data_IF_093168987463
#
_entry.id   IF_093168987463
#
_cell.length_a   1.000
_cell.length_b   1.000
_cell.length_c   1.000
_cell.angle_alpha   90.00
_cell.angle_beta   90.00
_cell.angle_gamma   90.00
#
_symmetry.space_group_name_H-M   'P 1'
#
loop_
_entity.id
_entity.type
_entity.pdbx_description
1 polymer ?
#
# COMPACT_ATOMS: atom_id res chain seq x y z
N UNK A 1 14.46 -31.29 1.09
CA UNK A 1 13.27 -32.01 1.47
C UNK A 1 13.48 -32.39 3.36
N UNK A 2 14.08 -33.68 3.39
CA UNK A 2 14.88 -34.30 4.62
C UNK A 2 15.35 -33.12 5.30
N UNK A 3 16.31 -32.30 4.83
CA UNK A 3 17.50 -31.37 5.76
C UNK A 3 16.37 -30.42 6.54
N UNK A 4 15.60 -29.72 5.56
CA UNK A 4 14.30 -28.85 5.71
C UNK A 4 13.44 -29.22 6.93
N UNK A 5 13.14 -30.39 6.96
CA UNK A 5 11.94 -31.24 7.91
C UNK A 5 13.13 -31.31 9.06
N UNK A 6 14.19 -31.42 9.38
CA UNK A 6 15.19 -31.90 10.20
C UNK A 6 15.47 -30.40 10.72
N UNK A 7 15.37 -29.82 10.14
CA UNK A 7 15.91 -27.78 10.65
C UNK A 7 14.32 -27.54 10.73
N UNK A 8 13.40 -28.02 11.25
CA UNK A 8 11.85 -27.53 11.42
C UNK A 8 11.82 -28.31 12.83
N UNK A 9 11.96 -30.12 13.01
CA UNK A 9 12.56 -30.68 13.68
C UNK A 9 13.57 -29.98 15.13
N UNK A 10 14.53 -29.31 14.96
CA UNK A 10 15.61 -28.60 15.45
C UNK A 10 14.55 -27.67 16.33
N UNK A 11 13.83 -26.87 15.62
CA UNK A 11 13.00 -25.37 16.15
C UNK A 11 11.90 -25.87 16.61
N UNK A 12 11.14 -27.14 16.61
CA UNK A 12 10.16 -27.67 17.31
C UNK A 12 10.57 -28.05 18.78
N UNK A 13 11.78 -27.86 19.47
CA UNK A 13 12.36 -28.16 20.51
C UNK A 13 12.04 -27.21 21.70
N UNK A 14 11.68 -25.51 20.95
CA UNK A 14 11.70 -24.67 21.37
C UNK A 14 10.20 -24.45 21.52
N UNK A 15 9.59 -23.81 22.93
CA UNK A 15 8.28 -24.50 23.43
C UNK A 15 7.49 -23.14 22.85
N UNK A 16 6.06 -22.82 22.84
CA UNK A 16 5.30 -22.20 22.03
C UNK A 16 5.48 -20.23 22.65
N UNK A 17 6.30 -20.19 23.58
CA UNK A 17 6.55 -19.01 24.04
C UNK A 17 7.90 -18.33 23.44
N UNK A 18 8.54 -19.39 22.27
CA UNK A 18 9.81 -18.33 21.58
C UNK A 18 9.03 -17.76 20.63
N UNK A 19 8.10 -17.01 20.66
CA UNK A 19 7.11 -16.12 19.25
C UNK A 19 8.04 -15.04 19.80
N UNK A 20 8.12 -13.96 18.67
CA UNK A 20 8.58 -12.76 18.80
C UNK A 20 7.03 -11.89 19.53
N UNK A 21 7.63 -10.99 20.34
CA UNK A 21 6.76 -10.10 20.94
C UNK A 21 6.77 -8.48 20.20
N UNK A 22 5.45 -8.12 19.44
CA UNK A 22 5.48 -6.40 18.84
C UNK A 22 4.64 -5.41 19.36
N UNK A 23 3.91 -6.26 20.65
CA UNK A 23 2.86 -4.83 20.88
C UNK A 23 2.92 -3.49 21.30
N UNK A 24 4.17 -3.72 22.39
CA UNK A 24 4.78 -2.26 23.04
C UNK A 24 4.70 -1.53 21.47
N UNK A 25 5.62 -1.91 20.97
CA UNK A 25 6.12 -1.29 19.51
C UNK A 25 4.66 -0.69 18.51
N UNK A 26 3.63 -1.62 18.62
CA UNK A 26 2.69 -1.35 17.77
C UNK A 26 1.57 -0.75 18.18
N UNK A 27 1.24 -0.28 20.07
CA UNK A 27 0.98 0.64 20.52
C UNK A 27 1.45 1.87 20.03
N UNK A 28 2.92 2.12 20.38
CA UNK A 28 3.63 3.29 20.79
C UNK A 28 3.56 4.12 18.64
N UNK A 29 3.39 3.12 17.84
CA UNK A 29 3.43 3.31 16.38
C UNK A 29 1.98 4.17 16.22
N UNK A 30 0.91 3.37 16.80
CA UNK A 30 0.03 3.62 16.55
C UNK A 30 -0.69 5.00 17.14
N UNK A 31 -0.11 5.19 18.22
CA UNK A 31 -0.34 6.83 18.34
C UNK A 31 0.19 7.85 17.77
N UNK A 32 1.42 7.28 17.32
CA UNK A 32 2.33 8.67 16.14
C UNK A 32 1.69 8.36 15.21
N UNK A 33 1.13 7.56 14.16
CA UNK A 33 0.69 7.16 13.06
C UNK A 33 -1.19 8.28 13.58
N UNK A 34 -1.52 8.01 14.35
CA UNK A 34 -2.42 8.84 15.11
C UNK A 34 -1.98 10.04 14.92
N UNK A 35 -1.22 10.93 15.51
CA UNK A 35 -0.66 11.99 15.85
C UNK A 35 -0.46 12.49 14.16
N UNK A 36 0.37 12.31 13.40
CA UNK A 36 0.05 12.67 11.92
C UNK A 36 -1.08 12.55 11.50
N UNK A 37 -1.84 11.45 11.38
CA UNK A 37 -3.05 11.65 10.29
C UNK A 37 -4.03 12.63 11.36
N UNK A 38 -4.16 13.32 12.61
CA UNK A 38 -4.90 13.73 12.97
C UNK A 38 -4.35 15.05 13.26
N UNK A 39 -3.24 15.46 13.07
CA UNK A 39 -2.56 16.98 13.43
C UNK A 39 -2.40 17.18 14.99
N UNK A 40 -1.54 15.55 16.05
CA UNK A 40 -2.07 15.80 17.28
C UNK A 40 -3.15 15.39 18.02
N UNK A 41 -4.61 15.19 16.78
CA UNK A 41 -5.42 14.87 17.94
C UNK A 41 -6.67 16.07 17.53
N UNK A 42 -6.31 16.95 17.18
CA UNK A 42 -6.96 18.14 16.73
C UNK A 42 -7.78 17.99 15.65
N UNK A 43 -7.46 17.69 14.61
CA UNK A 43 -8.22 17.65 13.01
C UNK A 43 -8.55 16.17 13.16
N UNK A 44 -9.76 15.59 13.43
CA UNK A 44 -10.02 14.25 13.06
C UNK A 44 -11.14 14.38 12.18
N UNK A 45 -12.43 15.04 11.95
CA UNK A 45 -13.11 15.41 11.17
C UNK A 45 -12.94 16.53 10.24
N UNK A 46 -12.05 16.38 9.28
CA UNK A 46 -11.54 17.19 8.00
C UNK A 46 -12.06 17.12 6.82
N UNK A 47 -12.64 17.91 6.00
CA UNK A 47 -12.81 17.53 4.81
C UNK A 47 -11.82 17.52 3.71
N UNK A 48 -11.35 16.20 3.40
CA UNK A 48 -10.26 16.10 3.25
C UNK A 48 -10.64 16.50 1.26
N UNK A 49 -9.05 16.90 0.80
CA UNK A 49 -8.94 17.17 -0.61
C UNK A 49 -9.94 15.86 -1.74
N UNK A 50 -11.40 15.94 -2.11
CA UNK A 50 -11.85 14.96 -2.86
C UNK A 50 -12.65 13.86 -1.89
N UNK A 51 -12.59 14.14 -0.22
CA UNK A 51 -12.83 12.94 0.55
C UNK A 51 -14.36 12.69 0.71
N UNK A 52 -14.82 13.62 -0.13
CA UNK A 52 -16.51 13.47 0.15
C UNK A 52 -16.93 12.63 -0.95
N UNK A 53 -16.27 12.39 -2.15
CA UNK A 53 -16.86 11.67 -2.98
C UNK A 53 -17.13 9.93 -2.87
N UNK A 54 -16.22 9.61 -2.03
CA UNK A 54 -16.87 8.04 -1.45
C UNK A 54 -18.15 8.16 -0.70
N UNK A 55 -18.72 9.52 -0.21
CA UNK A 55 -19.90 9.72 0.94
C UNK A 55 -20.81 9.89 -0.23
N UNK A 56 -20.90 10.79 -1.30
CA UNK A 56 -21.32 10.82 -2.26
C UNK A 56 -21.77 9.40 -2.92
N UNK A 57 -20.90 8.65 -3.07
CA UNK A 57 -20.88 7.08 -3.79
C UNK A 57 -21.86 6.39 -3.22
N UNK A 58 -21.49 6.24 -2.05
CA UNK A 58 -22.60 5.50 -1.01
C UNK A 58 -23.89 6.02 -1.01
N UNK A 59 -23.95 7.08 -1.12
CA UNK A 59 -25.47 7.48 -1.08
C UNK A 59 -25.81 7.44 -2.57
N UNK A 60 -25.43 7.21 -3.23
CA UNK A 60 -25.78 7.00 -4.62
C UNK A 60 -26.25 5.31 -4.48
N UNK A 61 -25.20 4.43 -4.03
CA UNK A 61 -25.50 3.07 -4.16
C UNK A 61 -26.57 2.71 -3.60
N UNK A 62 -26.91 3.35 -2.11
CA UNK A 62 -28.16 2.67 -1.45
C UNK A 62 -29.52 3.39 -2.36
N UNK A 63 -29.35 4.26 -3.33
CA UNK A 63 -30.26 4.68 -4.27
C UNK A 63 -30.66 4.14 -5.77
N UNK A 64 -29.32 2.83 -5.60
CA UNK A 64 -29.63 1.58 -6.64
C UNK A 64 -28.79 2.02 -7.87
N UNK A 65 -27.96 3.34 -7.96
CA UNK A 65 -27.41 4.02 -9.38
C UNK A 65 -25.78 3.80 -8.45
N UNK A 66 -24.90 4.48 -9.81
CA UNK A 66 -23.46 4.60 -9.49
C UNK A 66 -22.86 5.94 -10.00
N UNK A 67 -23.56 6.69 -10.11
CA UNK A 67 -23.59 8.61 -9.69
C UNK A 67 -22.40 8.64 -8.85
N UNK A 68 -22.26 9.65 -9.04
CA UNK A 68 -21.04 11.02 -7.65
C UNK A 68 -22.04 12.06 -8.14
N UNK A 69 -22.03 12.84 -7.12
CA UNK A 69 -22.03 14.46 -7.19
C UNK A 69 -21.10 15.30 -7.72
N UNK A 70 -20.72 16.12 -8.62
CA UNK A 70 -20.45 16.94 -9.56
C UNK A 70 -19.01 17.70 -8.34
N UNK A 71 -19.93 18.30 -7.07
CA UNK A 71 -19.26 18.84 -6.16
C UNK A 71 -17.99 18.15 -5.75
N UNK A 72 -18.50 16.61 -5.46
CA UNK A 72 -17.90 15.80 -4.42
C UNK A 72 -16.52 15.44 -5.21
N UNK A 73 -16.32 14.72 -6.68
CA UNK A 73 -15.78 14.47 -7.18
C UNK A 73 -15.15 15.56 -8.13
N UNK A 74 -15.28 16.97 -8.05
CA UNK A 74 -14.79 17.47 -8.53
C UNK A 74 -13.79 17.45 -10.18
N UNK A 75 -12.18 18.08 -10.35
CA UNK A 75 -11.81 18.09 -11.44
C UNK A 75 -11.14 16.15 -11.96
N UNK A 76 -11.80 15.10 -11.45
CA UNK A 76 -11.46 13.78 -11.16
C UNK A 76 -12.58 13.19 -11.48
N UNK A 77 -13.78 13.57 -12.13
CA UNK A 77 -15.37 13.35 -12.90
C UNK A 77 -14.88 12.53 -14.10
N UNK A 78 -15.53 11.63 -14.18
CA UNK A 78 -16.06 10.89 -15.75
C UNK A 78 -17.42 11.37 -16.06
N UNK A 79 -17.59 12.01 -17.29
CA UNK A 79 -19.05 12.08 -17.73
C UNK A 79 -19.02 11.24 -18.66
N UNK A 80 -20.32 10.49 -18.44
CA UNK A 80 -21.05 9.34 -19.41
C UNK A 80 -22.50 9.06 -19.42
N UNK A 81 -22.82 9.65 -20.73
CA UNK A 81 -24.60 9.94 -20.61
C UNK A 81 -24.88 11.12 -20.16
N UNK A 82 -24.08 12.39 -19.70
CA UNK A 82 -24.27 13.13 -19.02
C UNK A 82 -24.85 12.84 -17.38
N UNK A 83 -24.04 11.89 -17.20
CA UNK A 83 -24.10 11.59 -15.54
C UNK A 83 -22.00 11.43 -15.35
N UNK A 84 -22.47 11.89 -14.19
CA UNK A 84 -21.05 12.38 -13.08
C UNK A 84 -21.13 11.13 -12.37
N UNK A 85 -19.48 9.93 -12.89
CA UNK A 85 -18.96 8.65 -12.25
C UNK A 85 -17.76 9.03 -11.93
N UNK A 86 -16.93 8.40 -11.18
CA UNK A 86 -15.84 8.42 -10.70
C UNK A 86 -15.04 6.81 -10.50
N UNK A 87 -13.96 6.94 -10.93
CA UNK A 87 -12.97 5.76 -11.06
C UNK A 87 -12.42 5.03 -10.12
N UNK A 88 -13.19 5.66 -8.73
CA UNK A 88 -12.29 4.74 -7.45
C UNK A 88 -13.20 3.43 -7.28
N UNK A 89 -11.81 2.98 -6.53
CA UNK A 89 -12.25 1.71 -5.83
C UNK A 89 -13.58 1.82 -4.84
N UNK A 90 -14.89 1.04 -4.99
CA UNK A 90 -15.60 1.15 -3.90
C UNK A 90 -15.62 0.93 -2.59
N UNK A 91 -14.64 0.35 -2.33
CA UNK A 91 -14.24 -0.52 -0.68
C UNK A 91 -14.55 0.89 0.43
N UNK A 92 -14.03 2.16 0.19
CA UNK A 92 -14.00 2.94 0.76
C UNK A 92 -15.62 3.35 1.70
N UNK A 93 -16.29 3.17 -0.18
CA UNK A 93 -17.73 3.93 -0.27
C UNK A 93 -18.11 2.97 0.82
N UNK A 94 -18.42 1.77 0.85
CA UNK A 94 -19.10 0.13 1.74
C UNK A 94 -18.74 1.10 2.84
N UNK A 95 -17.13 1.29 3.50
CA UNK A 95 -17.31 1.73 4.85
C UNK A 95 -18.35 3.09 5.18
N UNK A 96 -18.73 3.73 4.10
CA UNK A 96 -18.94 5.18 4.29
C UNK A 96 -20.54 4.91 4.97
N UNK A 97 -20.99 3.50 4.22
CA UNK A 97 -23.01 3.28 4.41
C UNK A 97 -23.00 3.55 5.96
N UNK A 98 -22.66 2.02 7.04
CA UNK A 98 -22.51 1.89 8.45
C UNK A 98 -22.18 3.89 9.06
N UNK A 99 -21.06 4.14 8.33
CA UNK A 99 -20.33 5.24 9.42
C UNK A 99 -21.42 6.55 9.34
N UNK A 100 -21.77 6.77 8.10
CA UNK A 100 -22.69 8.16 8.14
C UNK A 100 -24.41 8.03 8.87
N UNK A 101 -24.66 6.06 8.76
CA UNK A 101 -26.00 5.97 9.35
C UNK A 101 -25.37 6.25 10.87
N UNK A 102 -24.17 5.46 11.50
CA UNK A 102 -23.88 5.80 12.99
C UNK A 102 -23.53 7.39 13.51
N UNK A 103 -23.21 8.08 12.38
CA UNK A 103 -22.71 9.75 12.37
C UNK A 103 -22.93 10.42 11.40
N UNK A 104 -24.08 10.72 11.51
CA UNK A 104 -24.36 11.93 9.93
C UNK A 104 -23.26 12.83 10.04
N UNK A 105 -22.38 13.90 11.00
CA UNK A 105 -22.15 14.96 11.06
C UNK A 105 -20.85 14.76 10.47
N UNK A 106 -20.16 13.29 9.87
CA UNK A 106 -18.99 12.83 10.01
C UNK A 106 -19.07 12.66 8.27
N UNK A 107 -20.17 13.06 7.61
CA UNK A 107 -20.21 13.02 6.20
C UNK A 107 -19.31 13.75 5.69
N UNK A 108 -18.85 13.26 4.57
CA UNK A 108 -17.77 14.32 3.60
C UNK A 108 -16.42 14.60 4.60
N UNK A 109 -15.87 13.83 5.62
CA UNK A 109 -14.80 14.12 6.93
C UNK A 109 -14.05 12.77 7.52
N UNK A 110 -14.46 11.78 6.78
CA UNK A 110 -14.67 10.60 7.56
C UNK A 110 -12.82 9.87 6.91
N UNK A 111 -12.29 10.47 5.77
CA UNK A 111 -10.93 10.37 5.33
C UNK A 111 -10.23 9.97 6.20
N UNK A 112 -9.98 10.56 7.39
CA UNK A 112 -8.56 10.73 8.76
C UNK A 112 -9.37 9.48 9.67
N UNK A 113 -10.35 9.13 9.93
CA UNK A 113 -10.24 7.61 10.58
C UNK A 113 -10.27 6.29 9.58
N UNK A 114 -10.69 6.75 8.67
CA UNK A 114 -10.41 5.28 7.46
C UNK A 114 -9.34 5.08 7.15
N UNK A 115 -8.98 6.14 6.78
CA UNK A 115 -6.99 5.72 6.58
C UNK A 115 -6.21 5.87 8.21
N UNK A 116 -6.54 6.03 8.58
CA UNK A 116 -5.73 5.37 10.40
C UNK A 116 -6.41 3.84 10.36
N UNK A 117 -7.45 3.36 10.30
CA UNK A 117 -7.43 2.20 10.12
C UNK A 117 -7.64 1.68 9.28
N UNK A 118 -7.30 1.88 8.60
CA UNK A 118 -6.04 0.81 7.39
C UNK A 118 -4.71 0.97 7.34
N UNK A 119 -3.97 1.75 7.87
CA UNK A 119 -3.02 2.38 8.18
C UNK A 119 -3.11 1.12 9.43
N UNK A 120 -3.34 0.90 10.79
CA UNK A 120 -3.51 -0.50 11.89
C UNK A 120 -3.45 -1.32 11.05
N UNK A 121 -4.57 -1.36 10.02
CA UNK A 121 -4.48 -3.26 9.70
C UNK A 121 -3.05 -3.67 8.99
N UNK A 122 -2.80 -2.17 8.15
CA UNK A 122 -1.86 -2.72 7.26
C UNK A 122 -0.46 -2.66 8.23
N UNK A 123 -0.03 -2.36 9.51
CA UNK A 123 0.79 -2.12 10.71
C UNK A 123 0.79 -3.63 10.94
N UNK A 124 -0.74 -4.00 11.28
CA UNK A 124 -0.82 -5.11 12.00
C UNK A 124 -0.43 -6.24 11.44
N UNK A 125 -0.97 -6.63 10.13
CA UNK A 125 -1.08 -7.45 8.88
C UNK A 125 0.91 -7.30 8.42
N UNK A 126 1.55 -6.07 8.63
CA UNK A 126 2.84 -6.52 8.20
C UNK A 126 3.44 -7.20 9.76
N UNK A 127 3.48 -6.98 10.94
CA UNK A 127 3.82 -7.36 12.17
C UNK A 127 3.59 -8.83 12.26
N UNK A 128 2.31 -9.10 11.44
CA UNK A 128 2.18 -10.95 11.49
C UNK A 128 2.96 -11.84 10.00
N UNK A 129 3.08 -10.88 9.23
CA UNK A 129 4.22 -11.31 8.29
C UNK A 129 5.72 -11.52 9.08
N UNK A 130 6.39 -10.34 9.65
CA UNK A 130 7.63 -10.32 10.37
C UNK A 130 7.63 -11.35 11.52
N UNK A 131 6.35 -11.90 11.87
CA UNK A 131 6.57 -12.98 12.84
C UNK A 131 6.60 -14.34 12.77
N UNK A 132 5.67 -14.33 11.55
CA UNK A 132 5.85 -15.42 10.02
C UNK A 132 7.08 -16.03 9.46
N UNK A 133 7.62 -14.69 9.55
CA UNK A 133 8.80 -14.49 8.81
C UNK A 133 10.60 -15.09 9.91
N UNK A 134 10.38 -14.53 11.05
CA UNK A 134 11.16 -14.45 11.85
C UNK A 134 11.25 -15.65 12.78
N UNK A 135 10.58 -16.48 13.04
CA UNK A 135 9.70 -17.84 13.40
C UNK A 135 10.80 -18.78 12.91
N UNK A 136 11.01 -18.66 11.40
CA UNK A 136 11.98 -19.79 10.79
C UNK A 136 13.54 -19.21 10.53
N UNK A 137 13.53 -18.31 11.30
CA UNK A 137 14.77 -17.52 10.93
C UNK A 137 16.10 -17.78 12.23
N UNK A 138 17.51 -18.13 11.88
CA UNK A 138 18.41 -18.77 13.02
C UNK A 138 18.86 -17.82 13.71
N UNK A 139 18.12 -16.76 13.83
CA UNK A 139 18.35 -15.66 15.41
C UNK A 139 17.61 -16.09 16.86
N UNK A 140 18.78 -15.85 17.30
CA UNK A 140 18.04 -15.92 18.87
C UNK A 140 16.64 -15.07 19.09
N UNK A 141 16.06 -15.50 20.13
CA UNK A 141 14.64 -14.62 20.67
C UNK A 141 14.89 -13.25 20.26
N UNK A 142 16.12 -12.93 21.36
CA UNK A 142 16.51 -11.15 21.07
C UNK A 142 16.65 -10.43 20.36
N UNK A 143 17.11 -10.97 18.96
CA UNK A 143 17.72 -10.82 17.95
C UNK A 143 16.75 -11.09 17.31
N UNK A 144 15.38 -12.10 16.86
CA UNK A 144 14.27 -11.77 16.28
C UNK A 144 13.07 -10.52 16.34
N UNK A 145 13.67 -10.35 17.98
CA UNK A 145 12.66 -8.97 18.81
C UNK A 145 13.70 -7.64 17.98
N UNK A 146 14.34 -7.18 18.21
CA UNK A 146 14.77 -6.33 17.33
C UNK A 146 15.31 -6.09 15.75
N UNK A 147 15.30 -6.89 15.21
CA UNK A 147 15.26 -6.85 14.08
C UNK A 147 13.73 -7.18 13.70
N UNK A 148 12.77 -7.28 13.70
CA UNK A 148 11.04 -7.62 13.74
C UNK A 148 10.49 -6.25 14.39
N UNK A 149 10.64 -5.85 15.31
CA UNK A 149 11.00 -4.33 15.77
C UNK A 149 11.32 -3.60 14.47
N UNK A 150 12.66 -3.15 14.36
CA UNK A 150 13.40 -2.42 13.59
C UNK A 150 12.65 -2.45 12.18
N UNK A 151 11.91 -3.50 11.40
CA UNK A 151 11.18 -3.66 10.57
C UNK A 151 10.07 -3.18 11.02
N UNK A 152 9.07 -3.35 11.53
CA UNK A 152 7.98 -2.41 12.24
C UNK A 152 7.98 -0.98 11.91
N UNK A 153 9.09 -0.74 13.02
CA UNK A 153 9.25 0.18 13.27
C UNK A 153 9.67 1.59 11.64
N UNK A 154 10.31 0.70 10.95
CA UNK A 154 10.87 1.33 9.38
C UNK A 154 9.15 1.17 8.06
N UNK A 155 8.48 0.03 8.39
CA UNK A 155 7.38 0.30 7.87
C UNK A 155 6.23 0.97 8.08
N UNK A 156 6.51 1.41 9.86
CA UNK A 156 5.46 2.64 10.22
C UNK A 156 5.91 4.09 9.21
N UNK A 157 7.29 4.10 10.46
CA UNK A 157 7.69 5.82 9.75
C UNK A 157 8.38 5.76 8.63
N UNK A 158 9.48 4.86 8.02
CA UNK A 158 10.43 4.88 7.14
C UNK A 158 9.75 4.63 5.79
N UNK A 159 8.46 4.51 5.56
CA UNK A 159 7.84 4.11 4.28
C UNK A 159 6.89 5.04 3.95
N UNK A 160 6.35 5.50 2.90
CA UNK A 160 5.23 6.04 2.29
C UNK A 160 3.94 5.97 2.80
N UNK A 161 3.65 5.16 3.84
CA UNK A 161 2.94 5.08 4.43
C UNK A 161 2.59 6.07 5.45
N UNK A 162 3.67 6.80 5.80
CA UNK A 162 3.85 8.02 6.52
C UNK A 162 3.09 8.82 5.88
N UNK A 163 3.41 9.08 4.78
CA UNK A 163 3.16 10.08 3.80
C UNK A 163 1.88 10.23 3.84
N UNK A 164 1.31 8.87 3.39
CA UNK A 164 -0.14 8.75 2.60
C UNK A 164 -1.23 9.40 3.94
N UNK A 165 -0.32 8.66 5.27
CA UNK A 165 -1.49 8.91 6.34
C UNK A 165 -1.39 10.59 6.80
N UNK A 166 -0.01 11.08 6.49
CA UNK A 166 -0.02 12.58 7.04
C UNK A 166 -1.26 13.55 5.55
N UNK A 167 -1.51 13.18 4.51
CA UNK A 167 -1.67 13.63 3.43
C UNK A 167 -3.05 12.50 3.03
N UNK A 168 -4.41 12.87 3.58
CA UNK A 168 -5.52 11.73 3.20
C UNK A 168 -6.17 12.35 2.26
N UNK A 169 -5.99 12.75 1.09
CA UNK A 169 -6.93 12.72 -0.36
C UNK A 169 -7.55 11.26 -0.79
N UNK A 170 -8.11 11.24 -1.69
CA UNK A 170 -9.47 10.50 -2.36
C UNK A 170 -8.30 9.29 -3.10
N UNK A 171 -7.16 9.77 -3.31
CA UNK A 171 -6.04 8.71 -4.17
C UNK A 171 -5.61 8.08 -2.73
N UNK A 172 -4.89 8.68 -1.95
CA UNK A 172 -4.31 7.87 -0.60
C UNK A 172 -4.88 6.93 0.29
N UNK A 173 -6.72 7.43 0.38
CA UNK A 173 -7.45 6.51 1.28
C UNK A 173 -7.48 4.87 0.26
N UNK A 174 -7.69 5.16 -0.78
CA UNK A 174 -7.52 3.93 -1.99
C UNK A 174 -6.54 3.50 -1.86
N UNK A 175 -5.22 3.83 -1.57
CA UNK A 175 -4.13 2.99 -1.80
C UNK A 175 -3.27 2.92 -0.55
N UNK A 176 -3.75 3.47 0.46
CA UNK A 176 -3.62 2.59 1.96
C UNK A 176 -4.52 1.77 2.22
N UNK A 177 -6.18 1.68 2.16
CA UNK A 177 -6.68 -0.11 2.05
C UNK A 177 -6.37 -0.84 1.50
N UNK A 178 -5.62 -0.79 -0.22
CA UNK A 178 -4.89 -1.53 -1.04
C UNK A 178 -4.16 -2.25 -0.73
N UNK A 179 -3.38 -1.24 0.25
CA UNK A 179 -1.63 -1.59 0.92
C UNK A 179 -2.13 -2.34 2.16
N UNK A 180 -3.06 -2.29 2.94
CA UNK A 180 -3.70 -3.10 4.13
C UNK A 180 -4.51 -4.36 3.62
N UNK A 181 -5.05 -4.13 2.93
CA UNK A 181 -5.60 -5.62 2.16
C UNK A 181 -4.81 -6.66 1.76
N UNK A 182 -3.99 -6.00 0.94
CA UNK A 182 -2.57 -6.64 0.18
C UNK A 182 -1.52 -7.58 1.44
N UNK A 183 -1.40 -6.83 2.23
CA UNK A 183 -0.48 -7.26 3.48
C UNK A 183 -1.70 -8.18 3.86
N UNK A 184 -2.49 -8.23 4.98
CA UNK A 184 -3.11 -9.54 5.16
C UNK A 184 -3.61 -10.53 4.21
N UNK A 185 -3.36 -10.47 2.92
CA UNK A 185 -3.62 -11.30 2.15
C UNK A 185 -2.36 -11.95 2.42
N UNK A 186 -1.46 -11.47 1.79
CA UNK A 186 -0.30 -11.92 2.13
C UNK A 186 0.05 -13.24 3.48
N UNK A 187 -0.38 -12.22 4.51
CA UNK A 187 -0.14 -13.08 5.80
C UNK A 187 -1.02 -14.90 5.46
N UNK A 188 -2.30 -14.41 5.39
CA UNK A 188 -3.27 -15.30 5.28
C UNK A 188 -2.84 -16.39 3.94
N UNK A 189 -2.32 -16.03 2.87
CA UNK A 189 -1.11 -17.04 2.09
C UNK A 189 -0.23 -17.75 2.65
N UNK A 190 0.49 -17.07 3.46
CA UNK A 190 1.82 -17.44 3.91
C UNK A 190 1.15 -18.84 5.43
N UNK A 191 0.16 -18.04 5.51
CA UNK A 191 -0.28 -18.96 7.11
C UNK A 191 -1.26 -20.24 6.47
N UNK A 192 -1.77 -19.77 5.39
CA UNK A 192 -2.44 -21.31 5.06
C UNK A 192 -1.13 -22.33 4.14
N UNK A 193 0.02 -22.28 4.53
CA UNK A 193 1.19 -23.45 3.93
C UNK A 193 1.72 -23.66 5.44
N UNK A 194 1.28 -23.12 6.65
CA UNK A 194 1.95 -23.77 7.80
C UNK A 194 0.40 -24.64 8.54
N UNK A 195 -0.52 -24.25 8.72
CA UNK A 195 -1.50 -24.85 9.19
C UNK A 195 -2.06 -25.95 8.89
N UNK A 196 -2.81 -26.79 9.22
CA UNK A 196 -3.65 -28.13 8.70
C UNK A 196 -5.10 -28.13 8.42
N UNK A 197 -5.59 -29.01 7.87
CA UNK A 197 -7.24 -29.30 8.31
C UNK A 197 -8.44 -27.85 8.36
N UNK A 198 -8.65 -27.67 9.50
CA UNK A 198 -9.40 -26.97 9.61
C UNK A 198 -9.23 -25.46 10.23
N UNK A 199 -7.81 -25.01 10.44
CA UNK A 199 -6.73 -23.96 10.35
C UNK A 199 -6.66 -23.52 8.94
N UNK A 200 -6.87 -24.35 7.86
CA UNK A 200 -6.14 -23.96 6.27
C UNK A 200 -7.52 -23.19 5.75
N UNK A 201 -8.64 -23.82 5.86
CA UNK A 201 -9.65 -23.09 5.15
C UNK A 201 -10.23 -21.67 5.88
N UNK A 202 -9.83 -21.60 7.34
CA UNK A 202 -9.96 -20.30 8.07
C UNK A 202 -9.18 -19.27 7.17
N UNK A 203 -7.37 -19.82 6.75
CA UNK A 203 -6.32 -18.95 6.49
C UNK A 203 -6.96 -18.58 4.89
N UNK A 204 -7.51 -20.11 4.36
CA UNK A 204 -7.83 -19.69 2.46
C UNK A 204 -9.29 -18.33 2.57
N UNK A 205 -10.29 -18.59 3.22
CA UNK A 205 -11.00 -17.74 3.57
C UNK A 205 -10.84 -16.28 3.94
N UNK A 206 -9.77 -16.32 4.78
CA UNK A 206 -8.97 -14.97 5.10
C UNK A 206 -8.37 -14.17 4.00
N UNK A 207 -7.52 -14.99 3.43
CA UNK A 207 -7.02 -14.74 2.35
C UNK A 207 -8.40 -14.16 1.03
N UNK A 208 -8.85 -14.94 1.13
CA UNK A 208 -9.86 -14.37 0.16
C UNK A 208 -10.76 -13.21 -0.14
N UNK A 209 -10.92 -12.85 1.41
CA UNK A 209 -11.41 -11.75 1.77
C UNK A 209 -11.04 -10.59 1.99
N UNK A 210 -9.24 -10.40 1.94
CA UNK A 210 -8.66 -10.11 1.74
C UNK A 210 -8.19 -9.44 0.71
N UNK A 211 -7.93 -10.36 -0.48
CA UNK A 211 -7.67 -10.42 -2.21
C UNK A 211 -9.06 -10.09 -2.64
N UNK A 212 -10.22 -9.64 -1.62
CA UNK A 212 -11.22 -9.02 -2.47
C UNK A 212 -11.24 -7.55 -1.58
N UNK A 213 -11.36 -7.34 -0.48
CA UNK A 213 -10.61 -5.70 -0.10
C UNK A 213 -9.76 -5.11 -1.00
N UNK A 214 -8.98 -6.20 -1.28
CA UNK A 214 -7.56 -5.83 -2.05
C UNK A 214 -7.78 -4.97 -3.54
N UNK A 215 -9.01 -6.06 -4.50
CA UNK A 215 -9.25 -6.04 -5.89
C UNK A 215 -10.58 -4.11 -5.73
N UNK A 216 -11.45 -4.19 -4.68
CA UNK A 216 -12.34 -3.30 -4.59
C UNK A 216 -12.13 -2.06 -3.97
N UNK A 217 -10.73 -2.22 -3.48
CA UNK A 217 -9.94 -0.63 -3.25
C UNK A 217 -9.57 0.03 -4.63
N UNK A 218 -8.00 -0.96 -5.06
CA UNK A 218 -7.69 -1.11 -6.26
C UNK A 218 -7.21 -1.56 -6.69
N UNK A 219 -8.06 -2.24 -8.08
CA UNK A 219 -7.39 -2.92 -9.02
C UNK A 219 -6.23 -3.15 -9.19
N UNK A 220 -5.37 -2.60 -9.14
CA UNK A 220 -3.94 -2.38 -9.11
C UNK A 220 -2.97 -3.57 -8.45
N UNK A 221 -3.38 -3.22 -7.31
CA UNK A 221 -3.01 -4.16 -6.06
C UNK A 221 -3.83 -5.56 -6.05
N UNK A 222 -5.08 -5.65 -6.77
CA UNK A 222 -5.75 -6.88 -6.55
C UNK A 222 -5.34 -8.00 -7.82
N UNK A 223 -5.17 -7.73 -8.83
CA UNK A 223 -4.48 -8.44 -9.72
C UNK A 223 -3.48 -9.58 -9.36
N UNK A 224 -2.44 -9.70 -8.81
CA UNK A 224 -1.37 -10.56 -7.86
C UNK A 224 -2.34 -11.57 -7.36
N UNK A 225 -3.04 -11.04 -6.31
CA UNK A 225 -4.01 -11.95 -5.56
C UNK A 225 -4.73 -13.26 -6.08
N UNK A 226 -5.25 -12.61 -7.31
CA UNK A 226 -5.98 -13.79 -8.06
C UNK A 226 -4.98 -14.65 -8.89
N UNK A 227 -3.54 -14.08 -9.41
CA UNK A 227 -2.81 -15.17 -9.32
C UNK A 227 -2.07 -15.97 -8.19
N UNK A 228 -2.60 -15.46 -7.18
CA UNK A 228 -1.66 -16.30 -5.68
C UNK A 228 -2.90 -17.11 -5.20
N UNK A 229 -3.96 -16.83 -5.76
CA UNK A 229 -5.08 -17.71 -5.28
C UNK A 229 -4.99 -19.23 -6.46
N UNK A 230 -5.08 -18.77 -7.55
CA UNK A 230 -4.45 -20.25 -8.35
C UNK A 230 -3.10 -20.82 -7.81
N UNK A 231 -2.46 -20.32 -7.40
CA UNK A 231 -1.54 -20.81 -6.90
C UNK A 231 -1.55 -21.94 -5.92
N UNK A 232 -2.18 -21.36 -4.89
CA UNK A 232 -3.09 -21.85 -3.84
C UNK A 232 -4.05 -23.01 -3.80
N UNK A 233 -4.81 -22.91 -5.07
CA UNK A 233 -5.63 -23.83 -5.19
C UNK A 233 -5.30 -25.47 -5.99
N UNK A 234 -4.11 -24.91 -6.97
CA UNK A 234 -3.54 -25.97 -7.32
C UNK A 234 -2.55 -27.13 -6.80
N UNK A 235 -2.59 -26.75 -5.07
CA UNK A 235 -2.08 -27.27 -4.08
C UNK A 235 -3.04 -27.92 -2.90
N UNK A 236 -4.23 -27.67 -2.77
CA UNK A 236 -5.07 -27.80 -1.62
C UNK A 236 -5.04 -29.35 -1.62
N UNK A 237 -4.95 -29.80 -0.25
CA UNK A 237 -5.37 -31.25 -0.20
C UNK A 237 -6.27 -31.85 -0.78
N UNK A 238 -6.39 -33.01 -0.71
CA UNK A 238 -7.81 -33.82 -1.23
C UNK A 238 -8.64 -33.74 -0.22
N UNK A 239 -8.51 -33.84 1.31
CA UNK A 239 -8.97 -33.94 2.34
C UNK A 239 -9.93 -32.56 2.12
N UNK A 240 -11.56 -32.26 2.47
CA UNK A 240 -12.11 -30.86 2.46
C UNK A 240 -11.76 -30.09 1.11
N UNK A 241 -11.69 -30.78 -0.34
CA UNK A 241 -11.23 -29.76 -1.41
C UNK A 241 -12.10 -29.00 -1.29
N UNK A 242 -13.56 -29.36 -1.49
CA UNK A 242 -14.63 -28.31 -2.18
C UNK A 242 -14.77 -27.11 -0.90
N UNK A 243 -14.68 -27.48 0.14
CA UNK A 243 -14.86 -27.01 1.28
C UNK A 243 -13.82 -25.85 1.08
N UNK A 244 -12.41 -25.82 1.18
CA UNK A 244 -11.21 -25.15 0.68
C UNK A 244 -11.48 -24.33 -0.50
N UNK A 245 -11.65 -25.36 -2.13
CA UNK A 245 -11.97 -24.51 -2.80
C UNK A 245 -13.06 -22.65 -2.75
N UNK A 246 -14.52 -23.39 -2.22
CA UNK A 246 -15.76 -22.34 -1.92
C UNK A 246 -14.83 -21.19 -0.53
N UNK A 247 -13.91 -21.54 -0.18
CA UNK A 247 -13.32 -20.35 0.90
C UNK A 247 -12.48 -19.73 0.41
N UNK A 248 -11.52 -20.57 -0.72
CA UNK A 248 -10.43 -19.64 -1.40
C UNK A 248 -11.00 -18.90 -2.51
N UNK A 249 -12.16 -19.18 -3.59
CA UNK A 249 -12.54 -18.82 -4.24
C UNK A 249 -13.84 -17.68 -4.31
N UNK A 250 -14.95 -18.27 -3.52
CA UNK A 250 -16.45 -17.28 -3.70
C UNK A 250 -16.18 -15.87 -3.17
N UNK A 251 -15.85 -15.70 -2.02
CA UNK A 251 -15.41 -13.61 -1.96
C UNK A 251 -14.57 -13.51 -2.75
N UNK A 252 -13.52 -13.51 -3.01
CA UNK A 252 -12.64 -13.24 -4.39
C UNK A 252 -13.49 -13.14 -5.82
N UNK A 253 -14.04 -13.93 -5.93
CA UNK A 253 -14.89 -14.26 -7.47
C UNK A 253 -16.28 -13.63 -7.18
N UNK A 254 -17.04 -13.50 -6.29
CA UNK A 254 -18.05 -12.45 -5.63
C UNK A 254 -17.65 -10.75 -6.05
N UNK A 255 -16.46 -10.48 -5.55
CA UNK A 255 -16.04 -9.13 -5.71
C UNK A 255 -15.11 -9.16 -7.27
N UNK A 256 -14.86 -9.80 -7.84
CA UNK A 256 -14.44 -10.03 -9.05
C UNK A 256 -15.51 -9.63 -10.11
N UNK A 257 -16.55 -10.63 -9.99
CA UNK A 257 -18.18 -10.51 -10.54
C UNK A 257 -17.85 -8.43 -9.97
N UNK A 258 -18.66 -8.59 -9.00
CA UNK A 258 -18.94 -6.81 -8.76
C UNK A 258 -18.28 -5.96 -8.97
N UNK A 259 -16.92 -6.06 -9.47
CA UNK A 259 -15.98 -4.86 -9.90
C UNK A 259 -15.97 -5.33 -11.41
N UNK A 260 -16.74 -6.00 -11.88
CA UNK A 260 -16.50 -5.76 -13.37
C UNK A 260 -17.89 -5.62 -14.12
N UNK A 261 -19.22 -6.03 -12.87
CA UNK A 261 -20.38 -5.24 -13.33
C UNK A 261 -20.25 -4.10 -12.71
N UNK A 262 -19.42 -3.84 -11.75
CA UNK A 262 -19.70 -1.78 -11.73
C UNK A 262 -18.76 -1.34 -12.52
N UNK A 263 -17.89 -1.81 -13.40
CA UNK A 263 -17.09 -0.85 -14.52
C UNK A 263 -18.19 -0.57 -15.70
N UNK A 264 -18.81 -1.86 -15.98
CA UNK A 264 -20.13 -2.14 -17.13
C UNK A 264 -20.90 -0.69 -16.51
N UNK A 265 -21.48 -0.88 -15.65
CA UNK A 265 -22.71 0.21 -14.89
C UNK A 265 -21.80 1.36 -15.18
N UNK A 266 -20.87 1.56 -15.01
CA UNK A 266 -20.24 2.90 -14.69
C UNK A 266 -19.63 3.63 -16.19
N UNK A 267 -19.26 2.95 -16.88
CA UNK A 267 -18.75 2.88 -18.81
C UNK A 267 -19.14 2.41 -19.41
N UNK A 268 -20.08 1.53 -19.29
CA UNK A 268 -20.42 0.78 -20.53
C UNK A 268 -19.35 -0.52 -20.89
N UNK A 269 -18.41 -0.78 -20.13
CA UNK A 269 -16.84 -1.38 -20.77
C UNK A 269 -16.95 -1.76 -19.56
N UNK A 270 -16.67 -3.46 -20.01
CA UNK A 270 -16.18 -4.63 -19.14
C UNK A 270 -14.87 -4.38 -18.53
N UNK A 271 -13.59 -3.83 -19.17
CA UNK A 271 -12.29 -3.62 -19.28
C UNK A 271 -12.19 -2.16 -18.54
N UNK A 272 -12.30 -1.68 -17.24
CA UNK A 272 -11.92 -0.54 -16.49
C UNK A 272 -12.41 0.64 -16.72
N UNK A 273 -11.44 1.72 -16.31
CA UNK A 273 -11.74 3.08 -16.90
C UNK A 273 -11.33 3.53 -18.44
N UNK A 274 -12.62 4.19 -18.95
CA UNK A 274 -12.52 4.47 -20.29
C UNK A 274 -12.13 6.19 -19.83
N UNK A 275 -10.97 6.60 -20.59
CA UNK A 275 -10.55 7.90 -20.00
C UNK A 275 -10.89 8.82 -20.92
N UNK A 276 -11.89 8.77 -22.73
CA UNK A 276 -12.74 9.21 -22.78
C UNK A 276 -13.63 10.26 -22.44
N UNK A 277 -13.92 9.56 -21.33
CA UNK A 277 -14.63 9.93 -20.02
C UNK A 277 -14.52 11.38 -19.10
N UNK A 278 -13.23 11.39 -19.19
CA UNK A 278 -12.55 12.08 -18.47
C UNK A 278 -12.52 13.53 -18.20
N UNK A 279 -12.64 14.08 -17.39
CA UNK A 279 -12.59 15.76 -17.27
C UNK A 279 -11.55 16.72 -17.05
N UNK A 280 -10.66 16.01 -17.19
CA UNK A 280 -9.21 16.70 -16.86
C UNK A 280 -8.49 16.55 -18.59
N UNK A 281 -8.40 17.29 -19.89
CA UNK A 281 -8.65 17.73 -20.73
C UNK A 281 -6.75 17.05 -20.88
N UNK A 282 -5.79 17.42 -20.17
CA UNK A 282 -4.14 17.39 -20.29
C UNK A 282 -4.18 15.70 -19.89
N UNK A 283 -4.78 15.18 -18.95
CA UNK A 283 -4.37 14.05 -18.91
C UNK A 283 -5.49 12.81 -20.13
N UNK A 284 -6.59 13.21 -20.33
CA UNK A 284 -7.28 12.90 -21.29
C UNK A 284 -6.43 12.69 -22.74
N UNK A 285 -6.30 13.81 -23.49
CA UNK A 285 -4.99 13.82 -24.66
C UNK A 285 -4.13 13.15 -24.47
N UNK A 286 -3.02 13.04 -23.47
CA UNK A 286 -1.91 12.54 -22.98
C UNK A 286 -2.53 10.72 -23.01
N UNK A 287 -3.43 9.98 -22.31
CA UNK A 287 -4.36 8.73 -22.16
C UNK A 287 -4.20 8.35 -23.80
N UNK A 288 -5.67 9.36 -24.98
CA UNK A 288 -5.09 9.03 -26.18
C UNK A 288 -3.97 9.09 -27.34
N UNK A 289 -3.01 10.17 -27.20
CA UNK A 289 -2.10 9.79 -28.05
C UNK A 289 -1.22 9.14 -27.35
N UNK A 290 -0.89 8.72 -26.10
CA UNK A 290 0.70 7.82 -25.80
C UNK A 290 -0.23 6.77 -24.68
N UNK A 291 -1.41 6.66 -24.77
CA UNK A 291 -1.40 4.96 -23.56
C UNK A 291 -1.41 5.23 -22.30
N UNK A 292 -2.56 4.75 -21.23
CA UNK A 292 -2.10 4.40 -19.84
C UNK A 292 -0.38 4.18 -19.25
N UNK A 293 -0.48 2.62 -20.33
CA UNK A 293 0.73 2.08 -20.14
C UNK A 293 1.52 2.15 -21.77
N UNK A 294 2.86 2.62 -20.92
CA UNK A 294 4.35 1.59 -21.63
C UNK A 294 5.28 1.40 -21.43
N UNK A 295 6.02 0.04 -21.88
CA UNK A 295 6.59 -0.36 -21.55
C UNK A 295 8.01 0.64 -21.51
N UNK A 296 8.27 1.56 -22.20
CA UNK A 296 9.05 2.65 -22.79
C UNK A 296 9.43 3.55 -21.61
N UNK A 297 8.43 3.51 -20.15
CA UNK A 297 8.10 4.48 -19.40
C UNK A 297 8.93 3.89 -17.72
N UNK A 298 9.28 2.18 -18.10
CA UNK A 298 9.87 1.66 -17.25
C UNK A 298 11.13 1.97 -16.64
N UNK A 299 12.22 2.24 -17.62
CA UNK A 299 13.21 2.83 -17.48
C UNK A 299 13.52 4.12 -16.55
N UNK A 300 12.37 5.50 -16.93
CA UNK A 300 12.57 6.72 -16.55
C UNK A 300 11.91 6.44 -15.01
N UNK A 301 10.76 5.37 -14.89
CA UNK A 301 10.33 5.55 -13.65
C UNK A 301 11.23 5.01 -12.52
N UNK A 302 12.27 3.30 -13.02
CA UNK A 302 12.84 2.88 -12.55
C UNK A 302 13.88 4.00 -12.04
N UNK A 303 14.29 4.80 -13.14
CA UNK A 303 15.91 6.14 -12.36
C UNK A 303 14.90 7.21 -11.48
N UNK A 304 14.17 7.50 -11.59
CA UNK A 304 13.33 7.76 -10.35
C UNK A 304 13.12 7.80 -9.20
N UNK A 305 12.60 6.03 -9.52
CA UNK A 305 12.00 5.53 -8.02
C UNK A 305 13.69 5.36 -6.88
N UNK A 306 14.39 4.89 -7.80
CA UNK A 306 15.46 4.36 -7.40
C UNK A 306 16.69 5.24 -7.70
N UNK A 307 16.97 6.47 -7.80
CA UNK A 307 17.69 7.61 -8.25
C UNK A 307 18.43 7.74 -6.94
N UNK A 308 20.08 7.68 -7.27
CA UNK A 308 20.87 7.74 -5.82
C UNK A 308 20.87 9.44 -5.75
N UNK A 309 20.29 10.00 -6.05
CA UNK A 309 19.72 11.80 -6.60
C UNK A 309 19.06 12.62 -4.73
N UNK A 310 20.09 12.95 -4.04
CA UNK A 310 19.49 13.13 -2.78
C UNK A 310 18.25 13.96 -2.72
N UNK A 311 17.24 14.22 -1.79
CA UNK A 311 16.49 15.15 -1.85
C UNK A 311 16.84 16.49 -1.86
N UNK A 312 16.37 17.60 -2.39
CA UNK A 312 16.53 18.90 -2.06
C UNK A 312 16.75 19.00 -0.39
N UNK A 313 17.66 20.56 -0.49
CA UNK A 313 17.77 20.93 0.68
C UNK A 313 16.86 22.13 1.23
N UNK A 314 16.01 22.80 2.39
CA UNK A 314 15.63 24.12 2.00
C UNK A 314 16.02 24.82 3.05
N UNK A 315 16.09 26.27 3.44
CA UNK A 315 16.35 26.97 4.67
C UNK A 315 15.77 26.94 5.31
N UNK A 316 14.74 26.61 5.41
CA UNK A 316 13.06 26.53 6.88
C UNK A 316 13.02 25.19 7.23
N UNK A 317 12.07 25.17 8.27
CA UNK A 317 12.15 23.56 8.26
C UNK A 317 10.95 23.19 7.62
N UNK A 318 10.98 22.15 7.29
CA UNK A 318 11.56 20.71 7.47
C UNK A 318 12.68 20.58 7.10
N UNK A 319 13.30 21.47 6.43
CA UNK A 319 14.76 21.43 5.99
C UNK A 319 15.39 20.62 4.86
N UNK A 320 14.26 19.75 4.71
CA UNK A 320 14.04 18.65 3.23
C UNK A 320 12.59 19.19 2.17
N UNK A 321 13.12 18.91 1.16
CA UNK A 321 12.28 19.18 -0.24
C UNK A 321 12.39 17.91 -1.19
N UNK A 322 11.31 17.61 -1.58
CA UNK A 322 11.27 16.49 -2.37
C UNK A 322 11.41 16.59 -3.98
N UNK A 323 11.93 15.88 -4.72
CA UNK A 323 12.88 15.97 -5.76
C UNK A 323 11.44 16.57 -6.85
N UNK A 324 11.52 17.21 -7.66
CA UNK A 324 11.05 16.89 -9.70
C UNK A 324 11.09 16.04 -10.45
N UNK A 325 10.94 15.94 -11.39
CA UNK A 325 11.56 15.07 -11.84
C UNK A 325 12.50 15.73 -13.36
N UNK A 326 13.31 14.99 -13.54
CA UNK A 326 14.78 15.66 -14.22
C UNK A 326 14.57 15.27 -15.77
N UNK A 327 13.25 14.99 -16.10
CA UNK A 327 13.20 14.59 -17.25
C UNK A 327 12.61 15.30 -18.08
N UNK A 328 12.28 16.14 -19.02
CA UNK A 328 11.90 16.94 -20.07
C UNK A 328 11.50 15.96 -21.18
N UNK A 329 10.57 15.08 -21.00
CA UNK A 329 10.28 13.99 -21.91
C UNK A 329 8.49 14.31 -22.02
N UNK A 330 7.96 14.98 -22.80
CA UNK A 330 6.52 15.24 -22.56
C UNK A 330 5.64 13.75 -23.25
N UNK A 331 6.16 13.26 -24.14
CA UNK A 331 5.77 11.78 -24.30
C UNK A 331 5.64 10.76 -23.35
N UNK A 332 6.23 10.74 -22.28
CA UNK A 332 6.56 9.52 -21.41
C UNK A 332 5.49 9.91 -20.27
N UNK A 333 5.36 11.19 -19.57
CA UNK A 333 4.55 11.37 -18.57
C UNK A 333 3.75 12.83 -18.92
N UNK A 334 2.73 12.55 -18.26
CA UNK A 334 1.64 13.58 -18.29
C UNK A 334 1.77 14.75 -17.81
N UNK A 335 2.29 14.94 -16.22
CA UNK A 335 2.88 15.63 -15.45
C UNK A 335 3.77 15.83 -15.18
N UNK A 336 4.97 16.07 -16.04
CA UNK A 336 6.19 15.57 -15.13
C UNK A 336 6.81 16.84 -14.27
N UNK A 337 6.08 17.93 -14.29
CA UNK A 337 6.56 18.72 -13.20
C UNK A 337 5.82 19.26 -12.33
N UNK A 338 4.54 18.79 -12.04
CA UNK A 338 3.72 18.63 -11.21
C UNK A 338 3.67 17.68 -10.21
N UNK A 339 4.40 16.68 -10.03
CA UNK A 339 4.06 15.75 -8.96
C UNK A 339 5.73 15.59 -8.51
N UNK A 340 6.44 15.73 -7.24
CA UNK A 340 7.15 15.28 -7.07
C UNK A 340 7.31 14.29 -5.88
N UNK A 341 8.67 13.69 -5.57
CA UNK A 341 8.94 12.26 -5.40
C UNK A 341 10.03 12.03 -4.87
N UNK A 342 10.23 11.22 -3.70
CA UNK A 342 11.50 11.02 -3.00
C UNK A 342 12.31 9.39 -3.35
N UNK A 343 13.58 9.21 -3.12
CA UNK A 343 13.60 8.20 -3.97
C UNK A 343 13.71 6.89 -3.09
N UNK A 344 13.15 5.88 -3.50
CA UNK A 344 13.02 5.33 -2.55
C UNK A 344 14.46 4.32 -1.40
N UNK A 345 15.37 5.01 -2.27
CA UNK A 345 16.72 4.25 -1.92
C UNK A 345 17.35 5.39 -0.80
N UNK A 346 16.57 6.46 -0.52
CA UNK A 346 16.71 7.38 0.52
C UNK A 346 15.60 6.93 1.48
N UNK A 347 14.13 7.32 1.23
CA UNK A 347 12.58 6.71 1.82
C UNK A 347 12.62 5.86 2.43
N UNK A 348 13.00 4.94 1.57
CA UNK A 348 12.83 3.35 2.09
C UNK A 348 13.72 2.16 1.58
N UNK A 349 15.37 2.82 2.52
CA UNK A 349 16.90 2.15 1.98
C UNK A 349 16.84 0.38 2.78
N UNK A 350 16.09 0.51 4.04
CA UNK A 350 15.76 -0.59 4.40
C UNK A 350 15.26 -1.77 3.47
N UNK A 351 13.83 -1.16 3.07
CA UNK A 351 13.12 -2.24 2.70
C UNK A 351 13.88 -2.58 1.34
N UNK A 352 14.76 -1.56 -0.05
CA UNK A 352 14.98 -1.90 -0.89
C UNK A 352 16.25 -2.99 -0.64
N UNK A 353 16.71 -2.74 0.89
CA UNK A 353 18.01 -3.85 0.97
C UNK A 353 18.08 -4.73 1.31
N UNK A 354 16.35 -5.15 2.04
CA UNK A 354 16.12 -5.95 2.08
C UNK A 354 15.33 -7.26 1.16
N UNK A 355 14.40 -6.52 -0.05
CA UNK A 355 14.47 -7.22 -1.10
C UNK A 355 14.92 -7.43 -2.05
N UNK A 356 16.41 -6.48 -2.45
CA UNK A 356 17.02 -7.16 -2.85
C UNK A 356 17.99 -8.93 -2.26
N UNK A 357 18.11 -9.06 -1.06
CA UNK A 357 18.57 -9.71 -0.25
C UNK A 357 17.71 -11.17 -0.50
N UNK A 358 16.35 -10.70 -0.44
CA UNK A 358 15.20 -11.50 -0.97
C UNK A 358 15.43 -12.46 -2.14
N UNK A 359 15.47 -11.36 -3.13
CA UNK A 359 15.74 -11.82 -4.21
C UNK A 359 17.01 -12.76 -4.37
N UNK A 360 17.86 -12.17 -4.22
CA UNK A 360 19.35 -13.15 -3.94
C UNK A 360 18.86 -14.30 -2.84
N UNK A 361 18.41 -14.47 -2.42
CA UNK A 361 17.94 -15.73 -1.97
C UNK A 361 16.70 -17.05 -1.93
N UNK A 362 16.19 -15.86 -3.23
CA UNK A 362 15.04 -16.99 -4.44
C UNK A 362 15.91 -17.72 -5.31
N UNK A 363 17.01 -16.57 -5.59
CA UNK A 363 18.04 -17.38 -7.09
C UNK A 363 18.63 -18.36 -6.37
N UNK A 364 19.97 -17.77 -5.40
CA UNK A 364 20.88 -19.07 -4.57
C UNK A 364 19.92 -20.40 -4.27
N UNK A 365 18.85 -20.50 -3.64
CA UNK A 365 18.72 -21.77 -3.08
C UNK A 365 17.94 -22.60 -4.01
N UNK A 366 18.55 -23.82 -4.41
CA UNK A 366 17.75 -24.46 -5.05
C UNK A 366 16.38 -25.72 -4.71
N UNK A 367 15.98 -24.71 -3.25
CA UNK A 367 14.72 -25.53 -2.73
C UNK A 367 13.86 -25.16 -2.70
N UNK A 368 13.50 -23.93 -3.62
CA UNK A 368 12.40 -22.53 -3.39
C UNK A 368 11.22 -23.17 -3.88
N UNK A 369 10.21 -23.46 -3.49
CA UNK A 369 9.01 -24.51 -3.64
C UNK A 369 8.21 -23.20 -4.97
N UNK A 370 7.12 -23.92 -5.86
CA UNK A 370 6.57 -23.37 -6.90
C UNK A 370 6.14 -21.79 -6.72
N UNK A 371 5.54 -22.28 -5.00
CA UNK A 371 4.54 -21.00 -4.65
C UNK A 371 5.30 -19.67 -4.32
N UNK A 372 6.49 -19.78 -3.72
CA UNK A 372 6.98 -18.73 -3.81
C UNK A 372 7.78 -17.84 -4.91
N UNK A 373 8.14 -18.22 -5.82
CA UNK A 373 8.48 -18.31 -7.25
C UNK A 373 7.41 -17.97 -7.92
N UNK A 374 6.11 -18.41 -7.90
CA UNK A 374 4.62 -17.83 -8.58
C UNK A 374 4.41 -16.82 -8.23
N UNK A 375 4.41 -16.56 -6.67
CA UNK A 375 3.91 -15.24 -5.77
C UNK A 375 4.82 -14.04 -5.82
N UNK A 376 6.29 -14.45 -7.01
CA UNK A 376 7.35 -13.05 -6.93
C UNK A 376 6.67 -12.44 -8.34
N UNK A 377 6.42 -13.72 -8.88
CA UNK A 377 5.80 -13.52 -10.40
C UNK A 377 4.58 -12.32 -10.60
N UNK A 378 3.95 -12.95 -9.54
CA UNK A 378 2.73 -12.37 -9.65
C UNK A 378 2.76 -10.92 -8.77
N UNK A 379 3.34 -10.95 -8.01
CA UNK A 379 4.07 -9.28 -7.51
C UNK A 379 4.80 -8.67 -8.13
N UNK A 380 5.58 -8.98 -9.22
CA UNK A 380 6.33 -8.05 -9.81
C UNK A 380 5.66 -7.32 -10.78
N UNK A 381 4.33 -8.69 -11.71
CA UNK A 381 3.46 -8.25 -12.48
C UNK A 381 2.86 -6.88 -12.25
N UNK A 382 2.63 -6.46 -10.63
CA UNK A 382 1.87 -5.34 -10.57
C UNK A 382 2.93 -4.39 -10.55
N UNK A 383 4.16 -4.59 -9.72
CA UNK A 383 5.42 -3.52 -10.17
C UNK A 383 5.58 -3.36 -10.89
N UNK A 384 5.49 -4.08 -12.25
CA UNK A 384 6.02 -3.23 -13.63
C UNK A 384 4.67 -2.60 -14.44
N UNK A 385 3.42 -2.97 -13.71
CA UNK A 385 2.26 -2.25 -14.31
C UNK A 385 2.59 -0.67 -13.72
N UNK A 386 3.20 -0.74 -13.11
CA UNK A 386 3.00 0.87 -11.66
C UNK A 386 4.41 1.59 -12.66
N UNK A 387 5.30 1.33 -12.90
CA UNK A 387 6.79 1.25 -13.71
C UNK A 387 6.29 1.63 -15.22
N UNK A 388 4.96 1.45 -15.93
CA UNK A 388 4.84 1.44 -17.01
C UNK A 388 3.63 2.45 -17.02
N UNK A 389 2.96 3.08 -16.19
CA UNK A 389 2.09 4.03 -16.00
C UNK A 389 2.20 5.38 -16.46
N UNK A 390 1.33 6.46 -16.63
CA UNK A 390 1.96 7.10 -17.50
C UNK A 390 1.74 8.69 -16.11
N UNK A 391 1.56 8.46 -15.25
CA UNK A 391 1.62 9.37 -13.85
C UNK A 391 3.11 9.02 -13.26
N UNK A 392 4.19 9.93 -12.82
CA UNK A 392 4.65 9.35 -11.58
C UNK A 392 4.66 10.03 -10.91
N UNK A 393 4.08 9.72 -9.30
CA UNK A 393 4.21 10.52 -8.35
C UNK A 393 4.12 9.59 -6.91
N UNK A 394 4.74 10.09 -5.73
CA UNK A 394 5.03 9.32 -4.72
C UNK A 394 4.25 8.42 -3.85
N UNK A 395 2.97 8.82 -3.77
CA UNK A 395 1.85 7.96 -3.85
C UNK A 395 2.27 6.63 -4.40
N UNK A 396 2.37 5.83 -5.46
CA UNK A 396 2.18 5.10 -6.16
C UNK A 396 3.60 4.25 -6.10
N UNK A 397 4.55 4.61 -5.24
CA UNK A 397 5.54 3.88 -4.38
C UNK A 397 5.19 3.04 -4.06
N UNK A 398 3.70 3.24 -2.99
CA UNK A 398 3.46 2.22 -1.55
C UNK A 398 2.94 1.17 -2.86
N UNK A 399 2.27 0.95 -4.10
CA UNK A 399 2.12 -0.20 -5.22
C UNK A 399 3.33 -1.10 -5.15
N UNK A 400 4.61 -0.61 -4.94
CA UNK A 400 5.60 -1.95 -5.21
C UNK A 400 5.80 -2.20 -4.06
N UNK A 401 5.30 -1.89 -2.61
CA UNK A 401 5.18 -2.51 -1.36
C UNK A 401 5.33 -3.88 -1.51
N UNK A 402 3.90 -4.25 -1.93
CA UNK A 402 3.43 -5.86 -1.74
C UNK A 402 4.95 -6.87 -1.99
N UNK A 403 5.28 -6.21 -3.10
CA UNK A 403 6.56 -7.55 -3.46
C UNK A 403 7.74 -6.60 -3.32
N UNK A 404 8.30 -5.91 -2.61
CA UNK A 404 9.16 -5.47 -1.56
C UNK A 404 9.16 -6.66 -0.53
N UNK A 405 7.80 -6.29 0.24
CA UNK A 405 7.81 -6.94 1.71
C UNK A 405 7.95 -8.14 1.21
N UNK A 406 7.28 -8.97 0.40
CA UNK A 406 7.39 -10.47 0.20
C UNK A 406 8.67 -10.57 -0.03
N UNK A 407 9.97 -9.72 -0.81
CA UNK A 407 11.20 -10.35 -0.70
C UNK A 407 11.76 -10.30 0.75
N UNK A 408 11.23 -9.32 1.17
CA UNK A 408 11.79 -8.86 2.40
C UNK A 408 11.40 -10.23 3.33
N UNK A 409 10.12 -10.72 3.67
CA UNK A 409 9.62 -12.39 4.27
C UNK A 409 10.34 -13.17 3.64
N UNK A 410 11.02 -13.17 2.92
CA UNK A 410 11.65 -14.34 1.87
C UNK A 410 13.41 -14.06 2.66
N UNK A 411 13.72 -12.89 2.73
CA UNK A 411 15.31 -12.45 3.21
C UNK A 411 15.36 -13.26 4.63
N UNK A 412 14.27 -12.57 5.28
CA UNK A 412 13.96 -12.46 6.96
C UNK A 412 14.02 -14.35 7.14
N UNK A 413 13.24 -15.41 6.75
CA UNK A 413 12.98 -16.80 6.66
C UNK A 413 13.98 -17.33 6.62
N UNK A 414 14.82 -17.07 5.49
CA UNK A 414 16.06 -17.92 4.58
C UNK A 414 17.19 -17.13 4.33
N UNK A 415 17.88 -16.17 5.03
CA UNK A 415 18.25 -15.36 4.82
C UNK A 415 19.88 -15.66 5.97
N UNK A 416 19.50 -16.61 6.19
CA UNK A 416 20.78 -17.41 7.38
C UNK A 416 21.77 -16.47 7.69
N UNK A 417 22.96 -16.69 7.34
CA UNK A 417 24.35 -16.01 8.14
C UNK A 417 24.49 -14.83 7.26
N UNK A 418 23.47 -14.74 6.23
CA UNK A 418 23.90 -13.09 5.53
C UNK A 418 22.75 -12.30 6.87
N UNK A 419 22.04 -12.94 7.14
CA UNK A 419 21.33 -12.08 7.83
C UNK A 419 21.61 -11.54 9.34
N UNK A 420 22.66 -12.24 9.87
CA UNK A 420 23.29 -12.20 10.97
C UNK A 420 23.97 -11.12 10.99
N UNK A 421 25.11 -11.18 10.04
CA UNK A 421 25.69 -10.04 9.51
C UNK A 421 25.76 -8.86 9.49
N UNK A 422 24.50 -8.61 8.34
CA UNK A 422 23.88 -7.46 7.51
C UNK A 422 22.34 -6.81 8.86
N UNK A 423 22.35 -7.66 9.82
CA UNK A 423 21.11 -6.85 11.09
C UNK A 423 21.40 -5.46 11.07
N UNK A 424 22.77 -5.15 11.93
CA UNK A 424 23.51 -3.79 11.92
C UNK A 424 23.11 -2.57 10.95
N UNK A 425 23.44 -2.69 9.71
CA UNK A 425 23.06 -2.26 8.56
C UNK A 425 21.64 -2.13 8.13
N UNK A 426 20.83 -2.84 8.25
CA UNK A 426 19.45 -2.92 8.12
C UNK A 426 18.96 -2.11 9.25
N UNK A 427 19.29 -1.93 10.43
CA UNK A 427 18.77 -0.77 11.74
C UNK A 427 19.26 0.13 11.28
N UNK A 428 20.65 0.66 10.93
CA UNK A 428 20.79 2.10 10.62
C UNK A 428 19.66 2.45 9.36
N UNK A 429 19.72 1.38 8.36
CA UNK A 429 19.26 1.64 6.97
C UNK A 429 17.56 2.08 7.47
N UNK A 430 16.82 0.96 8.50
CA UNK A 430 15.85 1.69 9.15
C UNK A 430 16.07 3.08 10.19
N UNK A 431 16.69 3.52 10.49
CA UNK A 431 17.32 4.72 10.93
C UNK A 431 17.28 6.16 9.77
N UNK A 432 17.81 5.69 9.30
CA UNK A 432 17.67 6.74 7.81
C UNK A 432 16.13 6.92 7.26
N UNK A 433 15.85 5.92 7.04
CA UNK A 433 14.41 5.98 6.00
C UNK A 433 13.67 6.86 7.15
N UNK A 434 13.23 6.88 8.26
CA UNK A 434 12.22 7.04 9.33
C UNK A 434 12.94 8.78 9.35
N UNK A 435 14.00 9.21 9.49
CA UNK A 435 14.10 10.84 9.42
C UNK A 435 13.88 11.31 8.05
N UNK A 436 14.43 10.65 6.99
CA UNK A 436 14.01 11.00 5.70
C UNK A 436 12.60 10.95 5.52
N UNK A 437 11.52 9.78 5.52
CA UNK A 437 10.01 9.95 5.91
C UNK A 437 9.28 10.91 6.86
N UNK A 438 10.13 10.99 8.06
CA UNK A 438 9.22 12.22 9.00
C UNK A 438 9.30 13.22 8.21
N UNK A 439 10.65 13.83 7.74
CA UNK A 439 10.60 15.41 7.33
C UNK A 439 9.77 15.39 5.87
N UNK A 440 10.16 14.71 5.03
CA UNK A 440 9.67 14.41 3.67
C UNK A 440 8.01 14.76 4.24
N UNK A 441 7.28 13.45 4.81
CA UNK A 441 5.96 14.15 5.64
C UNK A 441 5.53 15.72 6.01
N UNK A 442 6.43 16.02 6.79
CA UNK A 442 6.46 17.31 7.33
C UNK A 442 6.17 18.49 5.78
N UNK A 443 7.27 18.31 5.44
CA UNK A 443 7.94 19.32 4.22
C UNK A 443 6.26 18.74 3.04
N UNK A 444 5.73 18.05 2.81
CA UNK A 444 4.66 17.58 1.91
C UNK A 444 3.55 18.16 2.73
N UNK A 445 3.30 18.28 3.77
CA UNK A 445 2.28 19.00 4.81
C UNK A 445 2.32 20.23 5.20
N UNK A 446 3.67 21.08 4.44
CA UNK A 446 3.44 22.34 4.35
C UNK A 446 3.91 22.96 3.21
N UNK A 447 4.22 22.30 2.39
CA UNK A 447 4.25 23.13 0.74
C UNK A 447 3.47 22.53 -0.10
N UNK A 448 2.65 21.61 0.29
CA UNK A 448 1.94 20.82 -1.09
C UNK A 448 0.73 21.78 -1.13
N UNK A 449 0.54 22.23 -2.01
CA UNK A 449 -0.49 23.43 -2.22
C UNK A 449 -1.68 22.89 -2.23
N UNK A 450 -1.99 21.61 -2.75
CA UNK A 450 -3.44 21.71 -3.50
C UNK A 450 -4.07 20.39 -2.34
N UNK A 451 -3.21 19.77 -2.15
CA UNK A 451 -3.97 18.47 -1.55
C UNK A 451 -3.95 18.62 0.04
N UNK A 452 -3.55 19.68 0.59
CA UNK A 452 -3.61 19.83 2.27
C UNK A 452 -4.53 20.69 2.40
N UNK A 453 -5.72 20.48 3.23
CA UNK A 453 -6.47 21.25 3.77
C UNK A 453 -5.68 22.82 4.45
N UNK A 454 -6.07 23.76 3.80
CA UNK A 454 -5.27 25.26 4.55
C UNK A 454 -5.63 25.70 6.15
N UNK A 455 -6.41 25.23 6.96
CA UNK A 455 -6.03 24.61 8.08
C UNK A 455 -5.28 23.63 8.97
N UNK A 456 -5.25 22.62 7.86
CA UNK A 456 -4.36 21.52 8.35
C UNK A 456 -2.46 21.86 8.01
N UNK A 457 -2.24 22.66 7.23
CA UNK A 457 -1.15 23.51 6.96
C UNK A 457 -0.66 24.25 7.52
N UNK A 458 -1.43 25.32 8.15
CA UNK A 458 -1.39 26.14 8.97
C UNK A 458 -1.08 25.58 10.69
N UNK A 459 -1.70 24.18 10.68
CA UNK A 459 -1.36 24.15 12.39
C UNK A 459 0.45 23.10 12.14
N UNK A 460 0.85 22.77 10.68
CA UNK A 460 1.55 22.13 10.54
C UNK A 460 2.95 22.93 10.86
N UNK A 461 2.89 24.11 9.95
CA UNK A 461 3.84 25.40 9.62
C UNK A 461 4.28 26.04 11.04
N UNK A 462 3.05 25.82 12.14
CA UNK A 462 3.23 26.66 13.56
C UNK A 462 3.53 24.88 14.29
N UNK A 463 3.61 23.85 13.97
CA UNK A 463 4.31 22.97 14.90
C UNK A 463 5.85 23.06 14.80
N UNK A 464 6.28 23.36 13.25
CA UNK A 464 7.69 23.12 12.98
C UNK A 464 8.42 24.92 13.08
N UNK A 465 7.42 25.37 13.33
CA UNK A 465 8.22 27.17 13.54
C UNK A 465 8.54 27.64 11.82
N UNK A 466 7.64 27.53 10.79
CA UNK A 466 7.66 27.73 9.67
C UNK A 466 6.78 29.42 9.97
N UNK A 467 7.26 29.95 9.26
CA UNK A 467 6.53 31.20 8.81
C UNK A 467 6.06 31.35 7.58
N UNK A 468 4.81 31.25 7.36
CA UNK A 468 3.83 31.17 6.58
C UNK A 468 4.04 32.81 4.97
N UNK A 469 4.61 32.10 3.77
CA UNK A 469 4.53 32.69 2.82
C UNK A 469 3.67 33.79 2.47
N UNK A 470 2.77 33.79 3.07
CA UNK A 470 1.97 34.93 3.10
C UNK A 470 2.13 36.48 2.56
N UNK A 471 3.67 36.74 2.19
CA UNK A 471 4.12 37.88 1.52
C UNK A 471 4.24 37.81 0.11
N UNK A 472 3.87 36.80 -0.49
CA UNK A 472 4.19 36.63 -2.05
C UNK A 472 2.87 36.30 -2.93
N UNK A 473 1.91 37.75 -2.38
CA UNK A 473 0.29 37.77 -3.39
C UNK A 473 0.65 39.06 -3.73
#
# INVERSE_FOLDING_TARGET
MARTLAAVAVLAKEGPDAAPRFLPVLVVLSVLLWFYTTTGGRQIFVKEVLGGAYDSQAEHFLQGNVDVDTAAIGHEAMIVDSKVRMYFGPFPAFLRIPLNFVYPAGHGKWSRVSGFCAGIIALCAFAGLMRTALQFSPLSLRARNWVGNACIVGFALGSPLLLLLGNLSIYDEAIIWGLAWSLAALYFALRSRQVETHALTRSLLGFSLCAAGTLLSRVTFGIPFILIALLLALRLPRENRIGNLLALLLPLGAAFVFYIWLSYARFGSFVGVNYDYYVNPVHNEFAHKYGLFSLRRIPFSLADYFSLRFPGTERQPPFLMANRHSYNYPSLFSNPDSEVYISLLWSSSWMVFAAFMGITCLFRRKGFNLFARGATVALLAQFVCILSYFVLAQRYATDLYPFLIFCLVVFLGSGGTILLRSRHLLIGLVALSVVINSLATVSWLVDADQNVPPETRASWERLVGRHSYEKWK
#
